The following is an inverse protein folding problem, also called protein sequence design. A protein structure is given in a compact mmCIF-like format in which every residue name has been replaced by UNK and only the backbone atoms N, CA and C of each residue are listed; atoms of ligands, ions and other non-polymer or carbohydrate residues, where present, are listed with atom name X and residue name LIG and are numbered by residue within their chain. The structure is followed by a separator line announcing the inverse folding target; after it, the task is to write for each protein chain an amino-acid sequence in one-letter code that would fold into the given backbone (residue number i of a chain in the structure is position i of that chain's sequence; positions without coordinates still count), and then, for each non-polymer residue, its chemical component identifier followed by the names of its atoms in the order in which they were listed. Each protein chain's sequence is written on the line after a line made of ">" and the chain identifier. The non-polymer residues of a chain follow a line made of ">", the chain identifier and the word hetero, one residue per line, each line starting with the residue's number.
data_IF_050133603047
#
_entry.id   IF_050133603047
#
_cell.length_a   1.000
_cell.length_b   1.000
_cell.length_c   1.000
_cell.angle_alpha   90.00
_cell.angle_beta   90.00
_cell.angle_gamma   90.00
#
_symmetry.space_group_name_H-M   'P 1'
#
loop_
_entity.id
_entity.type
_entity.pdbx_description
1 polymer ?
#
# COMPACT_ATOMS: atom_id res chain seq x y z
N UNK A 1 12.14 -11.78 14.26
CA UNK A 1 11.37 -12.01 14.41
C UNK A 1 10.63 -13.68 13.07
N UNK A 2 9.96 -14.46 13.31
CA UNK A 2 9.45 -15.56 12.41
C UNK A 2 8.81 -14.80 11.22
N UNK A 3 8.38 -15.80 10.37
CA UNK A 3 7.49 -15.49 9.69
C UNK A 3 6.05 -15.21 10.08
N UNK A 4 5.72 -16.88 10.93
CA UNK A 4 4.44 -16.72 11.83
C UNK A 4 4.08 -15.48 12.86
N UNK A 5 5.27 -14.99 13.55
CA UNK A 5 5.30 -13.68 14.43
C UNK A 5 4.64 -12.44 13.48
N UNK A 6 5.43 -12.37 12.10
CA UNK A 6 4.76 -11.28 11.37
C UNK A 6 3.65 -11.50 11.13
N UNK A 7 2.85 -12.89 10.46
CA UNK A 7 1.62 -13.11 10.39
C UNK A 7 0.99 -12.24 11.63
N UNK A 8 1.11 -13.01 12.64
CA UNK A 8 0.21 -13.05 13.92
C UNK A 8 0.07 -11.19 14.50
N UNK A 9 1.41 -10.36 14.04
CA UNK A 9 0.95 -9.19 13.99
C UNK A 9 0.08 -8.36 12.99
N UNK A 10 -0.29 -8.70 11.81
CA UNK A 10 -0.90 -8.52 11.09
C UNK A 10 -2.61 -8.63 11.04
N UNK A 11 -2.40 -10.16 11.69
CA UNK A 11 -3.85 -10.62 12.27
C UNK A 11 -4.41 -9.64 13.16
N UNK A 12 -3.96 -9.12 14.10
CA UNK A 12 -3.90 -8.66 15.86
C UNK A 12 -4.02 -7.22 14.87
N UNK A 13 -2.95 -6.37 14.15
CA UNK A 13 -3.27 -4.93 13.24
C UNK A 13 -4.86 -5.23 12.47
N UNK A 14 -4.89 -6.11 12.36
CA UNK A 14 -6.58 -6.15 11.59
C UNK A 14 -7.89 -6.34 12.32
N UNK A 15 -7.95 -7.13 13.47
CA UNK A 15 -8.90 -6.83 14.75
C UNK A 15 -8.65 -5.80 15.29
N UNK A 16 -7.84 -5.20 15.47
CA UNK A 16 -7.64 -3.45 16.38
C UNK A 16 -8.42 -3.07 15.22
N UNK A 17 -8.09 -2.85 14.10
CA UNK A 17 -8.70 -1.71 12.78
C UNK A 17 -10.39 -2.03 12.76
N UNK A 18 -10.52 -3.68 12.71
CA UNK A 18 -12.24 -3.89 13.06
C UNK A 18 -12.82 -2.77 14.54
N UNK A 19 -12.16 -3.13 15.38
CA UNK A 19 -12.81 -2.54 16.92
C UNK A 19 -12.59 -0.87 16.89
N UNK A 20 -12.08 -0.50 15.69
CA UNK A 20 -11.58 1.43 15.72
C UNK A 20 -12.52 1.64 14.24
N UNK A 21 -13.41 0.41 13.96
CA UNK A 21 -14.23 1.07 12.77
C UNK A 21 -14.79 2.46 12.48
N UNK A 22 -15.46 2.50 13.01
CA UNK A 22 -16.60 3.75 13.40
C UNK A 22 -15.43 5.29 13.51
N UNK A 23 -14.44 5.03 14.50
CA UNK A 23 -13.79 6.68 14.07
C UNK A 23 -12.93 6.45 13.18
N UNK A 24 -12.38 5.36 12.70
CA UNK A 24 -11.24 5.28 11.66
C UNK A 24 -12.42 5.80 10.22
N UNK A 25 -13.40 5.16 10.10
CA UNK A 25 -14.19 5.72 9.18
C UNK A 25 -14.57 6.84 9.13
N UNK A 26 -15.12 7.73 10.29
CA UNK A 26 -15.72 9.46 10.41
C UNK A 26 -14.22 10.15 10.38
N UNK A 27 -13.05 9.93 10.64
CA UNK A 27 -11.65 10.24 10.36
C UNK A 27 -11.15 10.34 8.69
N UNK A 28 -11.51 9.36 8.53
CA UNK A 28 -11.61 9.25 6.99
C UNK A 28 -12.53 9.73 5.70
N UNK A 29 -13.29 10.38 6.68
CA UNK A 29 -15.24 10.78 6.02
C UNK A 29 -14.27 12.98 5.87
N UNK A 30 -14.14 12.31 7.36
CA UNK A 30 -13.78 14.24 7.39
C UNK A 30 -12.17 14.66 6.96
N UNK A 31 -11.11 14.10 6.76
CA UNK A 31 -9.86 14.44 6.41
C UNK A 31 -9.34 14.24 4.36
N UNK A 32 -10.99 13.09 4.24
CA UNK A 32 -10.66 13.21 2.42
C UNK A 32 -12.27 14.15 1.80
N UNK A 33 -13.39 14.18 2.24
CA UNK A 33 -14.52 14.20 1.96
C UNK A 33 -15.29 13.48 1.37
N UNK A 34 -14.69 12.44 1.33
CA UNK A 34 -15.72 11.30 0.71
C UNK A 34 -16.76 10.71 1.93
N UNK A 35 -18.03 10.22 1.52
CA UNK A 35 -19.47 9.94 2.14
C UNK A 35 -18.89 9.15 3.11
N UNK A 36 -19.58 9.18 4.15
CA UNK A 36 -19.03 8.17 5.39
C UNK A 36 -19.27 6.92 5.15
N UNK A 37 -20.41 6.67 4.43
CA UNK A 37 -21.27 4.90 3.60
C UNK A 37 -20.11 4.54 2.94
N UNK A 38 -19.41 5.15 2.55
CA UNK A 38 -18.44 4.79 1.54
C UNK A 38 -17.06 4.57 2.43
N UNK A 39 -16.80 4.95 3.03
CA UNK A 39 -15.48 4.83 3.94
C UNK A 39 -15.84 3.44 5.12
N UNK A 40 -16.75 3.31 5.68
CA UNK A 40 -17.61 3.28 6.68
C UNK A 40 -17.49 1.47 6.14
N UNK A 41 -19.12 1.32 4.93
CA UNK A 41 -19.21 0.22 4.57
C UNK A 41 -18.68 -0.47 3.12
N UNK A 42 -17.47 0.13 2.64
CA UNK A 42 -16.79 -0.29 1.48
C UNK A 42 -15.16 0.01 1.79
N UNK A 43 -14.58 0.96 2.16
CA UNK A 43 -13.24 0.64 1.82
C UNK A 43 -12.77 -0.19 3.43
N UNK A 44 -12.94 0.60 4.60
CA UNK A 44 -12.67 -0.02 5.97
C UNK A 44 -12.73 -1.76 5.95
N UNK A 45 -13.98 -2.34 4.89
CA UNK A 45 -14.23 -4.00 5.20
C UNK A 45 -13.11 -4.54 4.23
N UNK A 46 -12.87 -3.45 3.04
CA UNK A 46 -11.52 -4.22 2.20
C UNK A 46 -10.29 -3.81 2.70
N UNK A 47 -9.98 -2.94 3.50
CA UNK A 47 -8.47 -2.19 4.13
C UNK A 47 -8.36 -3.58 5.02
N UNK A 48 -8.96 -3.90 5.65
CA UNK A 48 -9.39 -5.09 6.83
C UNK A 48 -9.09 -6.35 6.27
N UNK A 49 -9.71 -6.56 5.12
CA UNK A 49 -9.74 -7.97 4.02
C UNK A 49 -7.99 -8.20 3.62
N UNK A 50 -7.22 -7.20 3.43
CA UNK A 50 -5.97 -6.88 2.89
C UNK A 50 -4.90 -7.08 3.73
N UNK A 51 -5.41 -6.74 5.07
CA UNK A 51 -4.16 -7.36 5.75
C UNK A 51 -4.50 -8.36 5.99
N UNK A 52 -5.90 -9.31 6.57
CA UNK A 52 -5.86 -10.67 6.80
C UNK A 52 -4.80 -11.48 5.60
N UNK A 53 -5.33 -10.75 3.99
CA UNK A 53 -4.64 -11.44 3.08
C UNK A 53 -3.42 -11.53 3.00
N UNK A 54 -2.69 -10.12 3.42
CA UNK A 54 -1.00 -10.23 3.55
C UNK A 54 -0.65 -10.69 4.73
N UNK A 55 -1.59 -11.28 5.67
CA UNK A 55 -0.64 -11.66 7.11
C UNK A 55 -0.78 -13.38 6.60
N UNK A 56 -2.27 -13.66 5.72
CA UNK A 56 -1.85 -15.28 5.18
C UNK A 56 -0.70 -15.61 4.19
N UNK A 57 -0.17 -14.30 3.48
CA UNK A 57 1.62 -14.65 3.06
C UNK A 57 3.01 -14.90 3.72
N UNK A 58 2.77 -14.08 5.12
CA UNK A 58 4.09 -13.55 5.58
C UNK A 58 4.96 -14.84 6.04
N UNK A 59 3.93 -15.94 6.00
CA UNK A 59 4.69 -17.76 6.14
C UNK A 59 4.45 -18.31 4.99
N UNK A 60 4.30 -18.12 3.76
CA UNK A 60 4.22 -18.58 2.33
C UNK A 60 4.97 -17.82 1.50
N UNK A 61 6.07 -17.03 2.04
CA UNK A 61 6.74 -16.46 0.67
C UNK A 61 7.93 -17.75 0.33
N UNK A 62 8.25 -18.54 -0.22
CA UNK A 62 8.77 -19.43 -0.90
C UNK A 62 10.18 -19.12 -2.24
N UNK A 63 11.20 -19.62 -1.56
CA UNK A 63 12.09 -19.79 -2.70
C UNK A 63 12.22 -21.06 -3.32
N UNK A 64 12.91 -21.31 -4.89
CA UNK A 64 13.19 -22.48 -5.28
C UNK A 64 14.50 -23.56 -5.30
N UNK A 65 14.17 -24.59 -5.46
CA UNK A 65 15.34 -25.66 -5.55
C UNK A 65 15.33 -25.64 -6.87
N UNK A 66 16.44 -25.35 -7.55
CA UNK A 66 16.94 -25.57 -8.75
C UNK A 66 17.31 -26.64 -9.32
N UNK A 67 17.19 -27.48 -10.73
CA UNK A 67 17.76 -28.42 -10.94
C UNK A 67 19.10 -27.79 -11.82
N UNK A 68 20.26 -27.66 -11.92
CA UNK A 68 21.18 -27.29 -12.53
C UNK A 68 21.84 -28.38 -12.86
N UNK A 69 22.11 -28.48 -13.78
CA UNK A 69 23.43 -28.61 -15.18
C UNK A 69 24.72 -29.37 -14.15
N UNK A 70 24.92 -30.45 -14.05
CA UNK A 70 26.46 -31.15 -13.27
C UNK A 70 26.09 -31.01 -11.53
N UNK A 71 27.22 -31.02 -10.45
CA UNK A 71 27.09 -31.12 -9.85
C UNK A 71 27.20 -30.51 -8.68
N UNK A 72 25.96 -29.55 -9.22
CA UNK A 72 25.96 -28.27 -7.94
C UNK A 72 24.27 -28.26 -6.98
N UNK A 73 24.10 -27.85 -6.38
CA UNK A 73 23.36 -27.57 -5.54
C UNK A 73 22.53 -26.13 -5.37
N UNK A 74 21.67 -25.81 -6.37
CA UNK A 74 21.37 -24.22 -6.70
C UNK A 74 19.63 -24.15 -5.68
N UNK A 75 19.67 -22.95 -4.68
CA UNK A 75 18.31 -22.59 -4.34
C UNK A 75 18.42 -21.17 -4.41
N UNK A 76 17.39 -20.45 -4.65
CA UNK A 76 16.95 -19.15 -4.19
C UNK A 76 16.08 -18.80 -3.30
N UNK A 77 16.69 -17.58 -2.60
CA UNK A 77 15.91 -17.28 -1.46
C UNK A 77 15.31 -15.90 -2.13
N UNK A 78 13.93 -15.48 -1.25
CA UNK A 78 13.42 -14.15 -1.48
C UNK A 78 13.17 -14.19 0.14
N UNK A 79 14.66 -12.74 -0.08
CA UNK A 79 14.63 -12.10 1.29
C UNK A 79 14.15 -10.44 0.94
N UNK A 80 13.62 -10.39 2.37
CA UNK A 80 13.07 -8.80 2.40
C UNK A 80 13.97 -7.74 1.52
N UNK A 81 13.59 -7.00 1.13
CA UNK A 81 14.73 -5.73 -0.24
C UNK A 81 15.44 -4.70 1.20
N UNK A 82 14.74 -4.51 2.58
CA UNK A 82 15.18 -4.06 3.30
C UNK A 82 14.23 -2.57 3.30
N UNK A 83 14.53 -1.24 3.28
CA UNK A 83 14.34 -0.07 3.67
C UNK A 83 12.94 0.59 2.01
N UNK A 84 11.39 0.17 2.41
CA UNK A 84 10.54 0.45 1.54
C UNK A 84 10.09 2.15 1.71
N UNK A 85 10.53 2.65 0.74
CA UNK A 85 10.31 4.20 0.43
C UNK A 85 8.78 4.06 -0.04
N UNK A 86 7.65 4.55 0.39
CA UNK A 86 6.33 4.32 0.10
C UNK A 86 5.90 6.04 -0.02
N UNK A 87 5.10 6.37 -0.89
CA UNK A 87 4.67 7.51 -1.47
C UNK A 87 3.17 7.23 -1.89
N UNK A 88 2.26 7.88 -0.99
CA UNK A 88 0.54 7.41 -1.43
C UNK A 88 -0.32 8.78 -2.12
N UNK A 89 -0.94 8.95 -2.71
CA UNK A 89 -2.19 9.43 -2.89
C UNK A 89 -2.65 10.08 -2.17
N UNK A 90 -4.01 11.08 -2.61
CA UNK A 90 -5.16 11.30 -1.59
C UNK A 90 -6.33 10.60 -1.35
N UNK A 91 -6.54 10.10 -2.35
CA UNK A 91 -8.05 9.88 -2.86
C UNK A 91 -8.96 8.60 -2.19
N UNK A 92 -8.10 7.43 -2.07
CA UNK A 92 -7.92 6.22 -1.04
C UNK A 92 -7.18 6.42 -0.62
N UNK A 93 -6.81 7.55 1.19
CA UNK A 93 -5.67 6.74 1.89
C UNK A 93 -5.39 5.92 2.94
N UNK A 94 -6.41 5.57 3.54
CA UNK A 94 -6.59 3.94 3.97
C UNK A 94 -5.97 2.41 2.63
N UNK A 95 -6.81 2.40 1.70
CA UNK A 95 -6.54 1.75 1.08
C UNK A 95 -5.11 1.66 0.53
N UNK A 96 -4.68 2.87 -0.28
CA UNK A 96 -3.26 3.09 -0.55
C UNK A 96 -2.19 2.91 0.61
N UNK A 97 -2.65 3.02 1.83
CA UNK A 97 -1.64 2.31 3.32
C UNK A 97 -2.02 1.40 3.09
N UNK A 98 -2.65 0.25 2.43
CA UNK A 98 -3.30 -1.29 3.03
C UNK A 98 -2.38 -2.14 1.79
N UNK A 99 -2.56 -1.36 0.71
CA UNK A 99 -2.02 -1.72 -0.73
C UNK A 99 -0.28 -2.04 -0.98
N UNK A 100 0.33 -1.24 0.18
CA UNK A 100 1.67 -0.10 0.11
C UNK A 100 2.73 -1.51 1.44
N UNK A 101 1.75 -1.06 2.56
CA UNK A 101 2.05 -1.20 4.14
C UNK A 101 1.69 -3.08 4.35
N UNK A 102 1.08 -3.30 3.79
CA UNK A 102 0.59 -4.98 4.08
C UNK A 102 1.51 -5.72 2.97
N UNK A 103 1.95 -5.76 1.97
CA UNK A 103 3.04 -6.95 1.60
C UNK A 103 4.03 -6.43 1.57
N UNK A 104 4.37 -5.28 1.91
CA UNK A 104 5.85 -4.63 2.08
C UNK A 104 6.47 -5.43 4.00
N UNK A 105 4.90 -5.43 5.11
CA UNK A 105 5.26 -6.13 6.64
C UNK A 105 5.50 -8.16 5.71
N UNK A 106 4.68 -8.45 5.54
CA UNK A 106 4.13 -9.87 4.77
C UNK A 106 5.79 -10.29 4.53
N UNK A 107 6.27 -9.45 3.86
CA UNK A 107 7.72 -10.01 3.43
C UNK A 107 8.66 -9.63 3.92
N UNK A 108 8.81 -8.92 5.09
CA UNK A 108 9.47 -8.59 6.13
C UNK A 108 10.64 -6.98 5.87
N UNK A 109 10.05 -6.47 5.56
CA UNK A 109 10.38 -5.14 4.88
C UNK A 109 10.39 -4.21 6.18
N UNK A 110 11.08 -2.88 6.05
CA UNK A 110 10.84 -1.69 7.36
C UNK A 110 10.67 -0.53 6.20
N UNK A 111 9.59 0.28 6.63
CA UNK A 111 8.89 1.07 5.73
C UNK A 111 8.84 2.74 6.07
N UNK A 112 9.55 3.23 5.54
CA UNK A 112 9.00 5.09 5.85
C UNK A 112 7.61 5.59 4.81
N UNK A 113 6.79 5.81 4.85
CA UNK A 113 5.39 5.76 4.19
C UNK A 113 5.52 7.19 4.34
N UNK A 114 5.09 8.36 2.95
CA UNK A 114 4.81 9.51 3.13
C UNK A 114 3.03 9.78 2.52
N UNK A 115 2.37 10.39 3.35
CA UNK A 115 1.20 10.49 3.06
C UNK A 115 0.81 11.79 2.43
N UNK A 116 -0.54 11.92 1.59
CA UNK A 116 -0.70 12.67 0.95
C UNK A 116 -0.76 14.15 1.90
N UNK A 117 -0.25 14.92 1.35
CA UNK A 117 -0.64 16.08 2.58
C UNK A 117 -2.19 16.65 2.56
N UNK A 118 -2.73 16.44 1.81
CA UNK A 118 -4.45 16.49 1.75
C UNK A 118 -5.03 15.48 2.83
N UNK A 119 -4.49 14.85 2.86
CA UNK A 119 -5.22 13.38 3.99
C UNK A 119 -3.86 12.33 4.73
N UNK A 120 -3.60 12.94 5.67
CA UNK A 120 -2.09 12.94 6.25
C UNK A 120 -2.82 11.91 7.74
N UNK A 121 -3.90 12.07 8.26
CA UNK A 121 -4.60 11.98 9.08
C UNK A 121 -4.82 10.12 9.64
N UNK A 122 -6.01 9.73 8.61
CA UNK A 122 -5.75 8.15 9.05
C UNK A 122 -4.61 7.48 8.64
N UNK A 123 -3.88 7.29 8.16
CA UNK A 123 -2.51 6.79 7.97
C UNK A 123 -1.68 6.90 9.50
N UNK A 124 -1.57 8.12 10.49
CA UNK A 124 -1.37 8.48 11.41
C UNK A 124 -1.88 7.44 12.76
N UNK A 125 -3.57 7.76 12.71
CA UNK A 125 -4.23 6.95 13.39
C UNK A 125 -4.15 5.38 13.46
N UNK A 126 -4.21 4.66 12.36
CA UNK A 126 -3.54 3.07 11.59
C UNK A 126 -2.37 3.12 12.04
N UNK A 127 -1.21 3.65 12.09
CA UNK A 127 0.24 3.44 12.03
C UNK A 127 0.35 3.40 13.98
N UNK A 128 -0.96 3.81 15.05
CA UNK A 128 -1.07 3.99 16.12
C UNK A 128 -1.37 2.38 16.90
N UNK A 129 -1.95 1.74 15.31
CA UNK A 129 -2.47 0.57 16.19
C UNK A 129 -1.85 -0.16 15.74
N UNK A 130 -0.93 -0.24 14.75
CA UNK A 130 0.37 -0.99 14.48
C UNK A 130 1.09 -1.28 15.99
N UNK A 131 1.61 -0.01 16.16
CA UNK A 131 2.52 -0.10 17.91
C UNK A 131 1.43 -0.95 18.57
N UNK A 132 0.22 -1.28 19.51
CA UNK A 132 -0.44 -1.37 20.04
C UNK A 132 -0.71 -3.25 19.36
N UNK A 133 -0.43 -3.46 18.04
CA UNK A 133 -0.66 -4.73 17.31
C UNK A 133 0.86 -5.61 17.87
N UNK A 134 1.72 -4.72 18.23
CA UNK A 134 3.09 -5.00 18.82
C UNK A 134 3.89 -5.41 17.43
N UNK A 135 3.61 -4.18 16.74
CA UNK A 135 4.82 -4.17 15.47
C UNK A 135 6.65 -3.19 16.49
N UNK A 136 7.02 -4.19 16.17
CA UNK A 136 8.30 -3.36 16.57
C UNK A 136 9.11 -1.72 16.26
N UNK A 137 9.17 -0.76 17.23
CA UNK A 137 9.57 0.51 16.73
C UNK A 137 10.36 0.62 15.81
N UNK A 138 10.20 1.49 14.34
CA UNK A 138 11.40 1.77 13.43
C UNK A 138 11.20 0.85 12.20
N UNK A 139 10.01 -0.39 12.73
CA UNK A 139 9.65 -1.32 11.13
C UNK A 139 8.16 -0.37 10.27
N UNK A 140 7.90 0.53 11.07
CA UNK A 140 6.65 1.42 10.39
C UNK A 140 7.20 2.75 10.90
N UNK A 141 7.23 3.64 9.68
CA UNK A 141 7.62 5.10 10.25
C UNK A 141 6.78 5.98 9.21
N UNK A 142 5.50 7.20 9.59
CA UNK A 142 4.98 7.41 9.04
C UNK A 142 5.77 8.99 8.92
N UNK A 143 5.67 10.12 7.62
CA UNK A 143 6.47 10.97 7.76
C UNK A 143 5.56 11.83 6.44
N UNK A 144 4.44 12.50 7.26
CA UNK A 144 3.34 13.56 6.47
C UNK A 144 4.43 14.84 5.89
N UNK A 145 3.88 15.11 4.79
CA UNK A 145 4.47 16.48 4.12
C UNK A 145 4.15 16.97 2.48
N UNK A 146 4.76 17.82 2.00
CA UNK A 146 4.77 18.12 0.98
C UNK A 146 5.57 17.20 -0.01
N UNK A 147 4.74 16.70 -1.32
CA UNK A 147 5.71 16.51 -2.57
C UNK A 147 7.11 16.81 -2.85
N UNK A 148 6.90 18.06 -3.11
CA UNK A 148 8.67 18.44 -3.50
C UNK A 148 9.69 18.73 -2.54
N UNK A 149 8.91 18.29 -1.36
CA UNK A 149 9.96 18.82 0.05
C UNK A 149 10.25 16.69 0.46
N UNK A 150 9.35 16.67 1.32
CA UNK A 150 9.21 15.08 2.32
C UNK A 150 9.28 13.69 1.16
N UNK A 151 8.38 14.15 0.00
CA UNK A 151 7.85 13.45 -1.22
C UNK A 151 9.83 12.85 -2.03
N UNK A 152 10.27 13.91 -2.25
CA UNK A 152 11.46 13.89 -3.34
C UNK A 152 12.96 13.70 -1.93
N UNK A 153 12.87 14.60 -0.75
CA UNK A 153 13.86 13.36 0.24
C UNK A 153 13.62 12.10 0.17
N UNK A 154 12.49 11.96 0.07
CA UNK A 154 11.93 10.51 0.38
C UNK A 154 12.88 9.29 -1.00
N UNK A 155 12.61 9.73 -1.84
CA UNK A 155 12.86 9.64 -3.66
C UNK A 155 14.40 9.17 -3.60
N UNK A 156 14.91 9.92 -3.13
CA UNK A 156 16.27 10.83 -3.64
C UNK A 156 17.14 9.91 -2.26
N UNK A 157 16.52 9.65 -1.40
CA UNK A 157 17.47 8.89 0.03
C UNK A 157 18.41 7.72 -0.66
N UNK A 158 19.48 8.01 -0.04
CA UNK A 158 20.55 6.62 -0.14
C UNK A 158 20.55 5.56 0.38
N UNK A 159 19.68 5.72 1.21
CA UNK A 159 20.00 4.38 2.37
C UNK A 159 18.46 3.76 2.38
N UNK A 160 17.58 4.05 1.02
CA UNK A 160 16.58 3.79 1.21
C UNK A 160 16.43 2.88 -0.19
N UNK A 161 15.83 1.24 -0.18
CA UNK A 161 16.25 0.25 -0.52
C UNK A 161 15.31 0.19 -2.14
N UNK A 162 14.08 0.72 -1.76
CA UNK A 162 13.38 0.38 -2.98
C UNK A 162 11.76 1.45 -2.72
N UNK A 163 11.53 2.14 -3.89
CA UNK A 163 10.00 3.18 -4.17
C UNK A 163 8.99 2.51 -4.72
N UNK A 164 7.90 2.80 -3.64
CA UNK A 164 6.75 2.66 -4.22
C UNK A 164 5.93 3.71 -4.46
N UNK A 165 5.16 4.22 -5.40
CA UNK A 165 4.66 5.66 -5.43
C UNK A 165 3.37 5.12 -6.44
N UNK A 166 2.63 5.75 -5.53
CA UNK A 166 1.20 5.79 -6.76
C UNK A 166 0.44 7.60 -6.79
N UNK A 167 0.08 8.10 -7.99
CA UNK A 167 -0.25 8.99 -7.91
C UNK A 167 -0.08 9.93 -9.48
N UNK A 168 0.03 10.57 -9.73
CA UNK A 168 0.24 11.79 -10.99
C UNK A 168 1.32 10.69 -11.88
N UNK A 169 1.06 10.37 -13.42
CA UNK A 169 1.80 10.28 -14.33
C UNK A 169 3.06 11.26 -14.17
N UNK A 170 3.05 12.46 -14.52
CA UNK A 170 3.82 13.49 -14.26
C UNK A 170 5.34 13.50 -13.13
N UNK A 171 4.56 13.14 -11.82
CA UNK A 171 5.44 12.77 -10.62
C UNK A 171 6.26 11.40 -10.83
N UNK A 172 5.18 10.62 -11.47
CA UNK A 172 5.96 9.23 -11.44
C UNK A 172 7.16 9.54 -12.41
N UNK A 173 7.45 10.40 -12.95
CA UNK A 173 8.76 10.22 -13.78
C UNK A 173 9.68 11.41 -13.34
N UNK A 174 9.38 12.11 -12.25
CA UNK A 174 10.52 13.19 -11.16
C UNK A 174 10.45 12.03 -10.19
N UNK A 175 9.74 10.64 -9.89
CA UNK A 175 10.02 9.73 -8.78
C UNK A 175 11.68 8.90 -9.16
N UNK A 176 11.47 8.28 -10.72
CA UNK A 176 12.14 7.82 -11.58
C UNK A 176 13.48 8.32 -11.61
N UNK A 177 13.45 9.61 -11.96
CA UNK A 177 14.31 10.63 -12.39
C UNK A 177 15.29 11.00 -10.67
N UNK A 178 14.91 11.04 -9.71
CA UNK A 178 15.35 10.94 -8.34
C UNK A 178 15.97 9.24 -7.83
N UNK A 179 15.29 8.55 -8.06
CA UNK A 179 15.89 7.15 -8.08
C UNK A 179 17.12 6.99 -8.58
N UNK A 180 17.10 7.38 -10.21
CA UNK A 180 18.21 7.24 -11.14
C UNK A 180 19.32 7.96 -10.43
N UNK A 181 19.23 9.54 -10.09
CA UNK A 181 20.24 10.06 -9.82
C UNK A 181 20.76 9.83 -8.43
N UNK A 182 20.15 9.27 -7.82
CA UNK A 182 20.50 8.66 -6.29
C UNK A 182 21.44 7.42 -6.28
N UNK A 183 20.63 5.77 -5.67
CA UNK A 183 21.30 4.97 -5.69
C UNK A 183 20.72 4.10 -6.49
N UNK A 184 20.05 4.17 -7.82
CA UNK A 184 19.20 3.28 -8.51
C UNK A 184 18.39 2.52 -7.88
N UNK A 185 17.92 2.81 -6.61
CA UNK A 185 17.11 1.59 -5.98
C UNK A 185 15.84 1.68 -7.37
N UNK A 186 14.74 0.36 -7.74
CA UNK A 186 13.81 0.09 -7.89
C UNK A 186 12.65 0.22 -7.47
N UNK A 187 11.61 0.91 -8.50
CA UNK A 187 10.85 1.77 -8.53
C UNK A 187 9.87 1.00 -8.87
N UNK A 188 8.49 1.18 -8.34
CA UNK A 188 7.37 0.62 -9.24
C UNK A 188 6.21 1.69 -8.67
N UNK A 189 5.47 1.85 -9.91
CA UNK A 189 4.46 3.09 -9.90
C UNK A 189 3.41 2.96 -10.42
N UNK A 190 2.35 3.23 -10.02
CA UNK A 190 0.51 3.50 -9.86
C UNK A 190 0.61 4.47 -10.11
N UNK A 191 -0.17 4.90 -11.50
CA UNK A 191 -0.06 6.15 -11.91
C UNK A 191 -1.61 6.31 -12.76
N UNK A 192 -1.72 7.41 -13.16
CA UNK A 192 -3.33 8.14 -13.82
C UNK A 192 -3.43 7.53 -15.22
N UNK A 193 -4.84 6.88 -15.19
CA UNK A 193 -5.18 6.59 -16.55
C UNK A 193 -6.65 6.71 -17.35
N UNK A 194 -6.57 6.35 -18.26
CA UNK A 194 -7.77 7.11 -19.03
C UNK A 194 -8.59 5.42 -19.64
N UNK A 195 -8.83 4.43 -18.33
CA UNK A 195 -9.10 3.09 -19.12
C UNK A 195 -11.33 3.54 -19.77
N UNK A 196 -11.28 3.04 -20.92
CA UNK A 196 -12.22 2.79 -21.56
C UNK A 196 -13.07 1.82 -21.29
N UNK A 197 -14.21 2.23 -21.08
CA UNK A 197 -15.92 1.20 -21.06
C UNK A 197 -16.52 0.82 -22.54
N UNK A 198 -16.34 -0.25 -22.80
CA UNK A 198 -16.75 -0.74 -23.88
C UNK A 198 -18.27 -1.20 -23.82
N UNK A 199 -19.45 -0.76 -24.43
CA UNK A 199 -20.43 -1.26 -24.56
C UNK A 199 -21.12 -2.28 -26.07
N UNK A 200 -21.06 -3.36 -25.78
CA UNK A 200 -21.30 -4.24 -27.14
C UNK A 200 -22.66 -4.15 -27.88
N UNK A 201 -23.19 -4.51 -28.85
CA UNK A 201 -24.44 -4.53 -29.31
C UNK A 201 -25.40 -5.47 -28.53
N UNK A 202 -24.62 -6.75 -28.00
CA UNK A 202 -25.34 -7.77 -27.12
C UNK A 202 -25.23 -7.25 -25.57
N UNK A 203 -25.02 -6.00 -25.07
CA UNK A 203 -25.24 -5.95 -24.06
C UNK A 203 -26.50 -5.66 -23.78
N UNK A 204 -26.87 -6.24 -21.88
CA UNK A 204 -27.90 -5.52 -21.56
C UNK A 204 -27.70 -3.88 -21.07
N UNK A 205 -28.52 -3.47 -21.75
CA UNK A 205 -28.27 -2.05 -21.97
C UNK A 205 -28.25 -1.44 -19.96
N UNK A 206 -29.81 -1.92 -19.99
CA UNK A 206 -29.78 -1.16 -18.41
C UNK A 206 -29.10 -1.47 -17.28
N UNK A 207 -28.16 -2.72 -17.10
CA UNK A 207 -27.34 -3.34 -16.63
C UNK A 207 -26.18 -2.38 -16.96
N UNK A 208 -25.36 -2.05 -18.41
CA UNK A 208 -24.77 -1.18 -18.86
C UNK A 208 -24.49 -0.07 -18.26
N UNK A 209 -25.45 0.61 -18.53
CA UNK A 209 -25.58 2.41 -17.87
C UNK A 209 -25.46 2.06 -16.36
N UNK A 210 -25.77 0.98 -15.44
CA UNK A 210 -25.89 1.55 -13.95
C UNK A 210 -24.23 1.03 -13.53
N UNK A 211 -23.37 0.20 -14.23
CA UNK A 211 -22.28 -0.07 -14.37
C UNK A 211 -21.27 0.97 -14.72
N UNK A 212 -21.69 1.35 -15.87
CA UNK A 212 -20.91 2.77 -16.37
C UNK A 212 -20.93 3.90 -15.76
N UNK A 213 -22.04 4.01 -14.96
CA UNK A 213 -22.17 5.08 -13.89
C UNK A 213 -21.64 4.64 -12.91
N UNK A 214 -21.27 3.64 -12.17
CA UNK A 214 -20.02 3.47 -10.75
C UNK A 214 -19.36 3.51 -10.80
N UNK A 215 -18.91 2.53 -12.10
CA UNK A 215 -17.29 2.71 -12.84
C UNK A 215 -16.34 4.19 -12.70
N UNK A 216 -17.39 5.13 -13.31
CA UNK A 216 -16.78 6.48 -13.47
C UNK A 216 -17.00 7.48 -12.48
N UNK A 217 -18.36 7.35 -11.20
CA UNK A 217 -17.95 9.12 -10.85
C UNK A 217 -18.13 8.08 -9.35
N UNK A 218 -17.53 6.69 -8.80
CA UNK A 218 -17.57 6.12 -7.66
C UNK A 218 -16.18 7.12 -7.38
N UNK A 219 -16.62 7.76 -5.62
CA UNK A 219 -15.41 8.24 -5.03
C UNK A 219 -16.00 9.62 -4.80
#
# INVERSE_FOLDING_TARGET
>A
MTAYERSRILLRFADLVQKHSDEIAALETWNNGKIYEQAAKTELPMFVRLFHYYAGWADKIHGLTVPADGNYHVQTLHEPIGVAGQIIPWNFPLLMFAWKVGPALACGNTIVLKTAEQTPLTALLVAKLFHEAGLPEGVLNIVSGYGPTAGAALASHMDVDKLAFTGSTDTGKVVLELAARSNLKPVTLELGGKSPFIICEDADVDRAVEVAHFALFFN
#
